data_IF_897167591699
#
_entry.id   IF_897167591699
#
_cell.length_a   1.000
_cell.length_b   1.000
_cell.length_c   1.000
_cell.angle_alpha   90.00
_cell.angle_beta   90.00
_cell.angle_gamma   90.00
#
_symmetry.space_group_name_H-M   'P 1'
#
loop_
_entity.id
_entity.type
_entity.pdbx_description
1 polymer ?
#
# COMPACT_ATOMS: atom_id res chain seq x y z
N UNK A 1 16.22 22.94 13.25
CA UNK A 1 15.43 22.23 12.68
C UNK A 1 15.43 22.05 12.43
N UNK A 2 15.84 21.56 12.58
CA UNK A 2 15.97 20.63 12.76
C UNK A 2 14.03 20.43 12.20
N UNK A 3 14.03 20.51 11.49
CA UNK A 3 13.33 20.15 10.86
C UNK A 3 12.74 18.82 10.50
N UNK A 4 13.78 18.33 10.07
CA UNK A 4 13.72 17.14 9.21
C UNK A 4 13.48 16.15 10.49
N UNK A 5 14.28 16.68 11.86
CA UNK A 5 14.05 16.13 12.15
C UNK A 5 13.21 15.81 13.07
N UNK A 6 11.90 15.78 13.09
CA UNK A 6 10.67 15.74 13.31
C UNK A 6 10.13 14.48 12.38
N UNK A 7 10.14 14.43 11.71
CA UNK A 7 9.78 13.71 10.61
C UNK A 7 9.93 11.82 11.44
N UNK A 8 11.00 11.94 11.63
CA UNK A 8 11.51 10.25 12.43
C UNK A 8 10.02 10.12 13.48
N UNK A 9 10.31 11.16 14.19
CA UNK A 9 9.25 11.23 15.46
C UNK A 9 7.92 11.10 15.39
N UNK A 10 7.58 12.23 14.42
CA UNK A 10 6.05 12.20 13.83
C UNK A 10 6.11 10.53 13.25
N UNK A 11 6.66 9.72 12.80
CA UNK A 11 6.53 8.77 12.03
C UNK A 11 6.50 7.31 13.33
N UNK A 12 6.95 8.15 14.63
CA UNK A 12 6.76 7.17 15.53
C UNK A 12 5.96 7.40 16.25
N UNK A 13 5.45 8.49 16.30
CA UNK A 13 4.10 8.84 17.29
C UNK A 13 3.44 8.49 16.29
N UNK A 14 2.85 8.29 15.47
CA UNK A 14 1.91 7.64 14.45
C UNK A 14 1.51 6.26 15.01
N UNK A 15 2.75 5.67 15.02
CA UNK A 15 2.64 4.08 15.08
C UNK A 15 1.86 3.62 15.78
N UNK A 16 1.18 3.67 16.73
CA UNK A 16 0.29 3.58 17.97
C UNK A 16 -1.38 3.66 17.22
N UNK A 17 -2.24 4.42 17.50
CA UNK A 17 -3.17 5.23 17.49
C UNK A 17 -3.31 5.33 15.81
N UNK A 18 -2.46 6.43 15.05
CA UNK A 18 -2.79 6.89 13.60
C UNK A 18 -1.97 6.05 12.95
N UNK A 19 -1.18 4.79 13.30
CA UNK A 19 -0.87 3.73 12.52
C UNK A 19 -1.83 2.45 12.09
N UNK A 20 -2.72 2.24 13.13
CA UNK A 20 -3.65 1.44 12.90
C UNK A 20 -4.91 2.75 12.20
N UNK A 21 -5.09 3.50 12.68
CA UNK A 21 -6.23 3.78 11.49
C UNK A 21 -6.11 4.32 9.88
N UNK A 22 -4.67 4.91 9.97
CA UNK A 22 -4.11 4.38 8.86
C UNK A 22 -4.31 3.08 7.79
N UNK A 23 -3.67 2.71 8.50
CA UNK A 23 -4.10 0.82 8.35
C UNK A 23 -5.42 0.15 7.54
N UNK A 24 -6.09 0.58 8.69
CA UNK A 24 -7.89 0.33 8.67
C UNK A 24 -8.47 0.81 7.29
N UNK A 25 -7.70 2.35 6.95
CA UNK A 25 -8.59 3.48 5.15
C UNK A 25 -7.79 2.26 4.34
N UNK A 26 -6.46 2.26 4.61
CA UNK A 26 -5.84 1.05 3.44
C UNK A 26 -6.34 -0.40 3.20
N UNK A 27 -6.91 -0.43 4.13
CA UNK A 27 -7.23 -2.03 3.82
C UNK A 27 -8.83 -1.94 3.33
N UNK A 28 -9.48 -0.65 3.73
CA UNK A 28 -10.80 -0.47 2.95
C UNK A 28 -10.65 -0.67 1.32
N UNK A 29 -9.46 0.45 1.18
CA UNK A 29 -9.32 1.23 -0.36
C UNK A 29 -8.89 -0.33 -0.56
N UNK A 30 -8.15 -1.35 -0.33
CA UNK A 30 -7.80 -2.60 -0.80
C UNK A 30 -9.23 -3.78 -1.27
N UNK A 31 -9.98 -3.60 0.22
CA UNK A 31 -11.27 -4.31 0.25
C UNK A 31 -12.38 -4.11 -1.20
N UNK A 32 -12.26 -2.33 -1.33
CA UNK A 32 -13.21 -1.74 -2.21
C UNK A 32 -13.04 -2.12 -3.93
N UNK A 33 -11.33 -2.12 -3.76
CA UNK A 33 -10.88 -1.96 -5.38
C UNK A 33 -11.18 -3.84 -5.48
N UNK A 34 -10.77 -4.73 -4.54
CA UNK A 34 -11.34 -5.96 -5.22
C UNK A 34 -12.72 -6.23 -5.01
N UNK A 35 -13.50 -5.67 -4.60
CA UNK A 35 -14.97 -5.65 -4.83
C UNK A 35 -15.52 -5.22 -6.03
N UNK A 36 -14.73 -4.11 -6.40
CA UNK A 36 -15.42 -3.12 -7.71
C UNK A 36 -14.40 -3.71 -9.12
N UNK A 37 -13.22 -4.53 -8.87
CA UNK A 37 -12.85 -5.28 -9.66
C UNK A 37 -12.13 -3.88 -10.36
N UNK A 38 -11.92 -2.87 -9.42
CA UNK A 38 -11.10 -1.78 -10.33
C UNK A 38 -10.14 -0.91 -9.50
N UNK A 39 -8.91 -0.79 -9.64
CA UNK A 39 -8.14 -1.50 -11.13
C UNK A 39 -7.93 -2.84 -11.09
N UNK A 40 -8.78 -3.80 -12.37
CA UNK A 40 -8.32 -4.76 -12.20
C UNK A 40 -7.35 -5.51 -11.93
N UNK A 41 -6.00 -4.86 -12.44
CA UNK A 41 -4.68 -5.03 -11.69
C UNK A 41 -4.75 -5.78 -10.17
N UNK A 42 -5.27 -5.25 -9.46
CA UNK A 42 -5.20 -5.78 -8.02
C UNK A 42 -6.15 -6.78 -7.70
N UNK A 43 -7.29 -7.49 -8.21
CA UNK A 43 -7.87 -8.68 -8.22
C UNK A 43 -6.80 -9.85 -9.13
N UNK A 44 -5.80 -9.39 -10.08
CA UNK A 44 -5.41 -10.23 -10.81
C UNK A 44 -4.31 -11.08 -9.80
N UNK A 45 -3.95 -9.79 -9.08
CA UNK A 45 -2.69 -9.74 -8.31
C UNK A 45 -2.93 -10.70 -7.04
N UNK A 46 -4.22 -10.53 -6.68
CA UNK A 46 -4.72 -10.99 -5.90
C UNK A 46 -4.69 -12.79 -5.88
N UNK A 47 -4.95 -13.02 -7.43
CA UNK A 47 -5.20 -14.07 -7.60
C UNK A 47 -4.03 -14.96 -8.24
N UNK A 48 -2.91 -14.24 -8.17
CA UNK A 48 -1.64 -14.78 -8.93
C UNK A 48 -0.65 -14.73 -7.67
N UNK A 49 -0.99 -13.98 -6.20
CA UNK A 49 -0.06 -14.40 -5.28
C UNK A 49 -0.79 -15.86 -4.14
N UNK A 50 -2.22 -15.53 -4.55
CA UNK A 50 -2.82 -16.94 -3.67
C UNK A 50 -2.71 -18.30 -4.28
N UNK A 51 -2.40 -18.88 -5.99
CA UNK A 51 -1.81 -19.37 -6.91
C UNK A 51 -0.75 -19.56 -6.44
N UNK A 52 0.56 -18.70 -6.30
CA UNK A 52 1.83 -19.20 -5.65
C UNK A 52 1.91 -19.72 -4.14
N UNK A 53 0.94 -19.53 -3.94
CA UNK A 53 0.65 -20.46 -2.13
C UNK A 53 0.72 -19.24 -0.86
N UNK A 54 0.64 -18.00 -1.45
CA UNK A 54 0.62 -17.32 -0.24
C UNK A 54 -0.72 -17.22 -0.11
N UNK A 55 -1.01 -17.38 1.48
CA UNK A 55 -2.08 -17.47 2.41
C UNK A 55 -2.89 -15.66 2.17
N UNK A 56 -4.45 -15.54 1.83
CA UNK A 56 -5.27 -14.64 1.69
C UNK A 56 -4.93 -13.26 2.44
N UNK A 57 -4.83 -13.60 4.13
CA UNK A 57 -4.03 -12.14 4.60
C UNK A 57 -3.01 -11.67 4.44
N UNK A 58 -2.09 -12.79 4.05
CA UNK A 58 -1.02 -12.11 3.84
C UNK A 58 -0.78 -11.37 2.62
N UNK A 59 -1.37 -11.95 1.25
CA UNK A 59 -1.79 -11.49 -0.11
C UNK A 59 -2.52 -9.83 -0.05
N UNK A 60 -3.26 -9.67 0.87
CA UNK A 60 -3.95 -8.39 1.09
C UNK A 60 -2.78 -7.70 1.15
N UNK A 61 -2.26 -7.78 2.38
CA UNK A 61 -1.07 -7.34 3.63
C UNK A 61 -0.43 -6.89 2.61
N UNK A 62 -0.08 -7.13 1.53
CA UNK A 62 1.37 -7.12 0.74
C UNK A 62 0.45 -6.19 -0.43
N UNK A 63 -0.45 -6.13 -1.05
CA UNK A 63 -1.64 -5.25 -1.91
C UNK A 63 -1.78 -3.67 -1.00
N UNK A 64 -2.32 -4.07 0.13
CA UNK A 64 -2.31 -2.86 0.96
C UNK A 64 -0.73 -2.30 1.62
N UNK A 65 0.75 -2.93 0.95
CA UNK A 65 1.68 -1.76 1.24
C UNK A 65 1.90 -1.32 -0.03
N UNK A 66 1.82 -1.77 -1.10
CA UNK A 66 1.74 -1.35 -2.47
C UNK A 66 0.52 0.14 -2.28
N UNK A 67 -0.66 0.10 -1.97
CA UNK A 67 -1.70 1.23 -2.02
C UNK A 67 -0.70 2.48 -0.95
N UNK A 68 -0.22 1.68 -0.09
CA UNK A 68 0.06 2.98 0.82
C UNK A 68 1.57 3.73 0.47
N UNK A 69 2.38 2.51 0.14
CA UNK A 69 3.26 3.58 -0.75
C UNK A 69 3.21 4.49 -1.94
N UNK A 70 1.81 4.21 -2.53
CA UNK A 70 1.64 5.00 -3.79
C UNK A 70 0.77 5.92 -2.90
N UNK A 71 -0.04 6.33 -1.88
CA UNK A 71 -0.73 7.29 -1.01
C UNK A 71 0.38 8.08 -0.29
N UNK A 72 1.66 7.64 0.10
CA UNK A 72 2.64 8.15 1.11
C UNK A 72 3.08 9.13 -0.54
N UNK A 73 3.61 8.55 -1.65
CA UNK A 73 4.38 9.06 -2.68
C UNK A 73 3.24 10.19 -2.65
N UNK A 74 2.39 10.20 -3.49
CA UNK A 74 1.16 11.30 -3.67
C UNK A 74 1.45 12.34 -2.52
N UNK A 75 1.24 12.38 -1.47
CA UNK A 75 0.97 13.63 -0.38
C UNK A 75 2.52 14.63 0.08
N UNK A 76 3.85 13.33 0.24
CA UNK A 76 4.65 13.54 0.05
C UNK A 76 5.66 14.08 -1.00
N UNK A 77 5.00 13.99 -2.32
CA UNK A 77 5.53 14.55 -3.20
C UNK A 77 4.86 15.82 -3.99
N UNK A 78 3.55 15.76 -3.33
CA UNK A 78 2.64 16.11 -4.26
C UNK A 78 2.43 16.05 -5.83
N UNK A 79 2.47 15.00 -6.24
CA UNK A 79 2.15 14.24 -7.43
C UNK A 79 1.04 13.51 -7.36
N UNK A 80 0.48 13.96 -8.48
CA UNK A 80 -0.57 13.19 -9.13
C UNK A 80 -0.76 11.16 -8.73
N UNK A 81 -1.70 10.33 -8.88
CA UNK A 81 -1.62 9.29 -8.43
C UNK A 81 -1.06 9.15 -10.42
N UNK A 82 -0.04 7.82 -10.25
CA UNK A 82 0.21 7.07 -11.32
C UNK A 82 0.22 5.60 -11.41
N UNK A 83 -0.92 5.65 -11.88
CA UNK A 83 -1.31 4.12 -12.41
C UNK A 83 -0.31 3.08 -12.50
N UNK A 84 0.58 3.60 -13.67
CA UNK A 84 1.42 2.63 -13.72
C UNK A 84 2.48 2.40 -13.16
N UNK A 85 3.22 3.31 -12.22
CA UNK A 85 3.79 2.93 -11.43
C UNK A 85 3.01 1.99 -9.83
N UNK A 86 2.10 2.62 -9.70
CA UNK A 86 1.07 1.24 -8.97
C UNK A 86 1.11 -0.23 -9.42
N UNK A 87 1.55 0.06 -10.78
CA UNK A 87 0.66 -1.74 -11.29
C UNK A 87 1.85 -2.27 -11.48
N UNK A 88 3.21 -1.50 -11.62
CA UNK A 88 4.27 -2.31 -11.90
C UNK A 88 4.76 -2.51 -10.44
N UNK A 89 4.24 -1.96 -9.36
CA UNK A 89 4.54 -2.48 -7.87
C UNK A 89 3.65 -3.56 -7.66
N UNK A 90 2.59 -3.97 -8.33
CA UNK A 90 1.89 -4.97 -8.12
C UNK A 90 2.57 -6.41 -8.49
N UNK A 91 3.08 -5.74 -9.68
CA UNK A 91 3.88 -7.32 -10.60
C UNK A 91 5.02 -7.58 -9.93
N UNK A 92 5.68 -6.61 -8.96
CA UNK A 92 6.48 -6.96 -8.29
C UNK A 92 6.62 -7.43 -7.12
N UNK A 93 4.95 -7.83 -6.46
CA UNK A 93 4.61 -8.81 -5.38
C UNK A 93 5.25 -10.44 -5.52
N UNK A 94 5.91 -10.56 -4.40
CA UNK A 94 5.72 -10.57 -3.05
C UNK A 94 7.28 -9.25 -2.57
N UNK A 95 7.90 -9.16 -3.67
CA UNK A 95 8.51 -8.35 -3.52
C UNK A 95 8.47 -6.79 -2.98
N UNK A 96 8.67 -6.40 -2.15
CA UNK A 96 8.05 -5.04 -1.62
C UNK A 96 8.50 -3.60 -2.32
N UNK A 97 8.28 -2.54 -2.03
CA UNK A 97 8.43 -1.59 -2.84
C UNK A 97 9.55 -0.98 -1.49
N UNK A 98 11.19 -0.97 -2.77
CA UNK A 98 12.17 -0.34 -1.56
C UNK A 98 13.09 -1.40 -0.95
N UNK A 99 12.33 -2.37 -1.88
CA UNK A 99 13.42 -4.01 -1.12
C UNK A 99 14.08 -3.76 -2.55
#
# INVERSE_FOLDING_TARGET
MSLGLPLPGVVTIMNRKSSRAVNKVIMEVVKNQLRDGTPPETKQTLDRLLNDGIEEPEAKRLIACVVATEIYDVLKFNQPYNRERFVQALHRLPKLPGD
#
